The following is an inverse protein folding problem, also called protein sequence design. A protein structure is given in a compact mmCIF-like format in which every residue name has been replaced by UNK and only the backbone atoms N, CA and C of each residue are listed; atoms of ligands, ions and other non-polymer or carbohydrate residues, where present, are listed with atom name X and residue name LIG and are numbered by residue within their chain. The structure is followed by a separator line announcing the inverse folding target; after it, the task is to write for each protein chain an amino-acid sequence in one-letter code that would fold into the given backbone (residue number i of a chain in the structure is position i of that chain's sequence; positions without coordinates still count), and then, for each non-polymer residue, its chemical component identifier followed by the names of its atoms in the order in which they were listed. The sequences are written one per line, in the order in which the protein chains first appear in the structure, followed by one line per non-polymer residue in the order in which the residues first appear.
data_IF_187926786557
#
_entry.id   IF_187926786557
#
_cell.length_a   1.000
_cell.length_b   1.000
_cell.length_c   1.000
_cell.angle_alpha   90.00
_cell.angle_beta   90.00
_cell.angle_gamma   90.00
#
_symmetry.space_group_name_H-M   'P 1'
#
loop_
_entity.id
_entity.type
_entity.pdbx_description
1 polymer ?
#
# COMPACT_ATOMS: atom_id res chain seq x y z
N UNK A 1 0.57 -16.09 -7.83
CA UNK A 1 0.99 -15.60 -6.87
C UNK A 1 -0.05 -15.28 -5.54
N UNK A 2 -0.35 -15.93 -4.65
CA UNK A 2 -1.42 -15.19 -3.63
C UNK A 2 -0.59 -14.00 -2.17
N UNK A 3 -1.85 -12.89 -2.90
CA UNK A 3 -1.19 -11.92 -2.10
C UNK A 3 -2.31 -12.23 -0.50
N UNK A 4 -1.70 -11.94 0.61
CA UNK A 4 -2.02 -11.95 1.90
C UNK A 4 -2.23 -10.54 2.38
N UNK A 5 -4.05 -10.40 1.79
CA UNK A 5 -4.47 -8.68 2.36
C UNK A 5 -5.60 -9.34 3.25
N UNK A 6 -5.24 -8.61 4.08
CA UNK A 6 -6.54 -8.39 5.36
C UNK A 6 -6.48 -7.00 5.66
N UNK A 7 -8.36 -6.88 5.52
CA UNK A 7 -8.89 -5.89 5.58
C UNK A 7 -9.32 -5.57 6.90
N UNK A 8 -9.37 -6.62 7.81
CA UNK A 8 -9.74 -5.66 9.22
C UNK A 8 -8.53 -4.72 9.89
N UNK A 9 -9.51 -4.17 10.48
CA UNK A 9 -8.77 -2.72 11.37
C UNK A 9 -8.43 -3.38 12.50
N UNK A 10 -6.70 -3.12 12.64
CA UNK A 10 -5.77 -4.08 13.55
C UNK A 10 -6.21 -3.08 14.53
N UNK A 11 -6.30 -1.48 14.72
CA UNK A 11 -5.72 -0.91 15.95
C UNK A 11 -7.24 0.16 15.66
N UNK A 12 -8.01 0.01 16.97
CA UNK A 12 -8.87 1.02 17.65
C UNK A 12 -8.19 2.71 17.85
N UNK A 13 -9.32 3.41 18.00
CA UNK A 13 -9.06 4.90 18.67
C UNK A 13 -8.26 4.69 19.40
N UNK A 14 -6.92 5.68 19.93
CA UNK A 14 -6.38 5.41 20.96
C UNK A 14 -5.43 4.67 21.41
N UNK A 15 -5.79 3.42 20.61
CA UNK A 15 -4.36 2.41 20.28
C UNK A 15 -3.25 3.01 19.69
N UNK A 16 -1.47 2.79 20.24
CA UNK A 16 -0.62 3.07 19.42
C UNK A 16 -0.29 2.01 18.73
N UNK A 17 0.34 1.70 17.55
CA UNK A 17 1.03 1.17 16.62
C UNK A 17 2.28 1.12 16.62
N UNK A 18 3.51 0.41 16.26
CA UNK A 18 4.51 0.43 15.55
C UNK A 18 4.67 -0.27 14.08
N UNK A 19 4.70 0.37 13.66
CA UNK A 19 5.13 0.26 11.66
C UNK A 19 5.95 -0.27 11.31
N UNK A 20 6.92 0.03 11.99
CA UNK A 20 8.39 -0.97 12.21
C UNK A 20 8.54 -2.20 12.80
N UNK A 21 7.99 -2.56 13.86
CA UNK A 21 8.03 -4.07 14.51
C UNK A 21 6.56 -4.75 13.24
N UNK A 22 5.78 -4.15 12.75
CA UNK A 22 4.26 -4.90 12.21
C UNK A 22 4.97 -5.63 10.99
N UNK A 23 5.94 -4.87 10.19
CA UNK A 23 6.68 -5.21 9.04
C UNK A 23 7.75 -6.49 9.26
N UNK A 24 8.52 -6.18 10.38
CA UNK A 24 9.89 -7.20 11.03
C UNK A 24 8.91 -8.59 11.45
N UNK A 25 7.83 -8.53 11.81
CA UNK A 25 6.75 -9.62 12.23
C UNK A 25 6.20 -10.38 10.97
N UNK A 26 6.38 -9.66 9.55
CA UNK A 26 5.80 -10.51 8.53
C UNK A 26 6.96 -11.31 8.22
N UNK A 27 6.41 -12.55 7.86
CA UNK A 27 7.12 -13.41 7.53
C UNK A 27 7.50 -13.62 5.89
N UNK A 28 6.41 -13.36 5.18
CA UNK A 28 6.28 -14.16 3.67
C UNK A 28 5.32 -12.42 3.31
N UNK A 29 5.87 -11.71 2.40
CA UNK A 29 5.13 -10.77 1.29
C UNK A 29 4.97 -11.24 -0.13
N UNK A 30 4.01 -11.18 -0.28
CA UNK A 30 3.22 -9.73 -0.68
C UNK A 30 2.64 -9.81 0.65
N UNK A 31 2.16 -8.78 1.72
CA UNK A 31 1.27 -8.73 2.57
C UNK A 31 0.84 -7.28 2.97
N UNK A 32 -0.86 -6.76 3.16
CA UNK A 32 -1.04 -5.69 3.24
C UNK A 32 -2.51 -6.43 4.94
N UNK A 33 -2.20 -5.02 5.63
CA UNK A 33 -3.19 -5.32 7.04
C UNK A 33 -3.63 -3.53 6.95
N UNK A 34 -4.68 -3.78 7.07
CA UNK A 34 -5.47 -2.13 7.29
C UNK A 34 -4.77 -1.88 9.32
N UNK A 35 -4.43 -1.05 9.48
CA UNK A 35 -4.20 -0.25 10.67
C UNK A 35 -4.99 0.05 11.21
N UNK A 36 -5.49 1.17 10.92
CA UNK A 36 -6.79 2.24 11.52
C UNK A 36 -7.52 2.89 10.26
N UNK A 37 -8.79 3.64 11.28
CA UNK A 37 -9.48 4.37 10.59
C UNK A 37 -9.15 5.69 11.26
N UNK A 38 -8.88 7.02 10.14
CA UNK A 38 -8.92 8.53 10.33
C UNK A 38 -10.56 9.22 9.21
N UNK A 39 -11.32 8.88 10.04
CA UNK A 39 -12.75 9.22 9.36
C UNK A 39 -13.42 8.17 8.35
N UNK A 40 -13.81 8.79 7.21
CA UNK A 40 -13.51 7.97 6.11
C UNK A 40 -12.70 7.03 5.11
N UNK A 41 -11.35 7.03 5.69
CA UNK A 41 -10.23 7.17 5.40
C UNK A 41 -9.43 5.84 5.95
N UNK A 42 -8.72 5.02 5.67
CA UNK A 42 -8.27 4.21 6.01
C UNK A 42 -6.67 4.30 6.15
N UNK A 43 -6.02 3.98 6.98
CA UNK A 43 -3.70 3.43 6.67
C UNK A 43 -4.02 2.08 6.25
N UNK A 44 -3.28 1.48 5.73
CA UNK A 44 -2.85 0.22 5.96
C UNK A 44 -1.37 -0.09 5.50
N UNK A 45 -0.79 -0.78 6.19
CA UNK A 45 0.62 -1.30 5.78
C UNK A 45 0.77 -2.45 5.07
N UNK A 46 2.32 -2.01 3.74
CA UNK A 46 2.15 -3.17 2.93
C UNK A 46 3.88 -3.43 3.31
N UNK A 47 4.15 -4.97 3.31
CA UNK A 47 5.30 -5.87 3.13
C UNK A 47 5.30 -5.98 1.68
N UNK A 48 6.34 -5.56 0.77
CA UNK A 48 6.56 -5.98 -0.45
C UNK A 48 7.42 -6.47 -1.11
N UNK A 49 7.24 -7.92 -1.69
CA UNK A 49 8.09 -8.32 -2.81
C UNK A 49 7.82 -8.63 -3.98
N UNK A 50 7.89 -8.42 -5.42
CA UNK A 50 7.70 -8.59 -6.58
C UNK A 50 6.70 -7.47 -6.99
N UNK A 51 5.98 -8.50 -8.02
CA UNK A 51 5.31 -7.37 -8.63
C UNK A 51 3.85 -7.47 -8.38
N UNK A 52 2.58 -6.57 -8.27
CA UNK A 52 1.47 -6.77 -8.26
C UNK A 52 0.61 -6.20 -9.61
N UNK A 53 -0.44 -6.96 -9.47
CA UNK A 53 -1.24 -6.56 -11.27
C UNK A 53 -1.61 -5.14 -10.98
N UNK A 54 -1.76 -5.11 -12.87
CA UNK A 54 -2.78 -3.61 -13.20
C UNK A 54 -3.52 -3.46 -12.59
N UNK A 55 -3.71 -2.40 -12.69
CA UNK A 55 -5.48 -2.17 -11.97
C UNK A 55 -5.40 -0.60 -11.96
N UNK A 56 -6.62 -0.46 -11.54
CA UNK A 56 -7.05 1.07 -11.21
C UNK A 56 -8.44 1.21 -9.91
N UNK A 57 -9.10 2.19 -9.70
CA UNK A 57 -9.67 2.27 -8.70
C UNK A 57 -10.31 3.75 -8.95
N UNK A 58 -11.35 3.18 -9.78
CA UNK A 58 -12.72 4.24 -10.12
C UNK A 58 -13.23 5.42 -9.59
N UNK A 59 -12.96 5.43 -8.46
CA UNK A 59 -13.27 6.70 -7.87
C UNK A 59 -12.95 7.17 -6.88
N UNK A 60 -11.81 6.57 -6.40
CA UNK A 60 -10.74 6.72 -5.33
C UNK A 60 -9.17 7.02 -5.51
N UNK A 61 -8.50 7.88 -5.33
CA UNK A 61 -7.57 8.95 -4.71
C UNK A 61 -6.73 7.17 -3.76
N UNK A 62 -5.26 7.14 -3.88
CA UNK A 62 -4.32 6.28 -3.34
C UNK A 62 -3.15 6.92 -2.90
N UNK A 63 -2.64 6.90 -1.85
CA UNK A 63 -1.12 7.23 -1.12
C UNK A 63 -0.32 6.64 -1.18
N UNK A 64 0.13 6.26 -1.65
CA UNK A 64 1.52 5.30 -1.61
C UNK A 64 2.57 6.17 -0.92
N UNK A 65 3.11 6.17 0.10
CA UNK A 65 4.40 6.58 1.38
C UNK A 65 5.23 5.18 1.77
N UNK A 66 6.29 5.46 0.97
CA UNK A 66 7.51 4.35 1.29
C UNK A 66 8.11 4.87 2.80
N UNK A 67 8.10 3.44 3.42
CA UNK A 67 8.57 3.43 4.44
C UNK A 67 10.33 3.18 5.10
N UNK A 68 10.33 2.40 4.47
CA UNK A 68 11.60 1.61 4.02
C UNK A 68 12.44 0.64 2.62
N UNK A 69 13.13 0.45 2.27
CA UNK A 69 13.01 0.19 1.41
C UNK A 69 13.40 0.92 -0.24
N UNK A 70 12.82 0.17 -1.17
CA UNK A 70 12.50 1.12 -2.53
C UNK A 70 11.27 0.10 -3.14
N UNK A 71 10.40 0.85 -3.96
CA UNK A 71 9.33 0.61 -4.24
C UNK A 71 9.29 1.38 -5.70
N UNK A 72 8.08 1.14 -6.58
CA UNK A 72 8.16 1.74 -7.98
C UNK A 72 6.35 1.64 -8.04
N UNK A 73 6.38 2.69 -8.49
CA UNK A 73 4.29 2.58 -9.07
C UNK A 73 4.80 2.57 -10.79
N UNK A 74 4.52 2.13 -11.32
CA UNK A 74 4.20 2.04 -12.37
C UNK A 74 3.24 2.44 -13.19
N UNK A 75 2.95 3.26 -13.97
CA UNK A 75 1.77 4.20 -14.52
C UNK A 75 1.66 3.68 -16.11
N UNK A 76 0.29 3.89 -16.66
CA UNK A 76 0.15 3.28 -17.99
C UNK A 76 0.87 4.27 -18.97
N UNK A 77 1.20 3.59 -19.66
CA UNK A 77 2.02 4.49 -20.97
C UNK A 77 3.58 4.76 -20.73
N UNK A 78 4.23 4.24 -19.77
CA UNK A 78 5.20 3.93 -19.51
C UNK A 78 6.23 3.97 -18.85
N UNK A 79 5.66 5.17 -17.46
CA UNK A 79 6.19 6.40 -16.59
C UNK A 79 5.76 5.09 -15.40
N UNK A 80 7.27 5.00 -14.40
CA UNK A 80 7.46 4.50 -13.49
C UNK A 80 8.23 5.48 -12.64
N UNK A 81 7.64 5.45 -11.09
CA UNK A 81 8.25 5.82 -10.38
C UNK A 81 8.35 5.47 -9.50
N UNK A 82 9.89 5.86 -8.68
CA UNK A 82 10.45 4.91 -8.26
C UNK A 82 10.35 5.84 -6.47
N UNK A 83 9.68 5.11 -5.69
CA UNK A 83 10.19 5.71 -4.49
C UNK A 83 11.05 5.24 -3.17
N UNK A 84 11.78 5.70 -2.50
CA UNK A 84 12.79 5.40 -1.32
C UNK A 84 11.96 6.04 -0.01
N UNK A 85 12.63 5.46 1.11
CA UNK A 85 12.19 5.56 2.45
C UNK A 85 12.30 7.34 2.75
N UNK A 86 10.64 7.74 2.67
CA UNK A 86 10.35 9.18 2.97
C UNK A 86 10.04 9.69 2.04
N UNK A 87 9.44 8.69 0.87
CA UNK A 87 8.79 9.57 -0.31
C UNK A 87 7.43 8.94 -0.81
N UNK A 88 6.95 9.94 -1.06
CA UNK A 88 5.32 9.60 -1.38
C UNK A 88 4.89 10.33 -2.29
N UNK A 89 3.80 9.36 -3.08
CA UNK A 89 2.87 10.11 -4.35
C UNK A 89 1.30 9.48 -3.98
N UNK A 90 0.54 10.26 -4.75
CA UNK A 90 -0.57 9.73 -4.83
C UNK A 90 -1.25 9.55 -6.07
N UNK A 91 -1.79 8.90 -6.72
CA UNK A 91 -2.06 7.57 -7.68
C UNK A 91 -3.82 8.37 -7.58
N UNK A 92 -4.21 8.80 -8.61
CA UNK A 92 -5.68 9.60 -8.63
C UNK A 92 -6.32 8.36 -9.02
N UNK A 93 -7.78 8.97 -9.02
CA UNK A 93 -8.59 7.84 -9.24
C UNK A 93 -8.82 7.51 -10.67
N UNK A 94 -9.56 6.21 -11.24
CA UNK A 94 -9.66 6.31 -12.86
C UNK A 94 -7.40 5.91 -13.33
N UNK A 95 -6.47 5.70 -12.83
CA UNK A 95 -5.61 5.92 -13.41
C UNK A 95 -4.18 4.32 -13.45
N UNK A 96 -4.87 4.07 -14.36
CA UNK A 96 -4.50 2.46 -14.60
C UNK A 96 -3.16 2.51 -13.75
N UNK A 97 -2.45 1.61 -13.01
CA UNK A 97 -1.19 1.36 -12.18
C UNK A 97 -0.90 0.03 -11.56
N UNK A 98 0.82 -0.15 -11.71
CA UNK A 98 1.11 -1.32 -11.01
C UNK A 98 1.72 -1.15 -9.70
N UNK A 99 1.82 -1.46 -8.81
CA UNK A 99 3.22 -1.51 -7.53
C UNK A 99 4.04 -2.69 -8.02
N UNK A 100 5.46 -2.46 -7.30
CA UNK A 100 6.41 -3.71 -7.60
C UNK A 100 7.64 -3.51 -7.21
N UNK A 101 8.15 -4.08 -6.08
CA UNK A 101 9.20 -4.09 -5.65
C UNK A 101 10.68 -5.12 -5.77
N UNK A 102 11.34 -4.55 -6.13
CA UNK A 102 12.25 -5.30 -6.40
C UNK A 102 12.71 -6.25 -5.40
N UNK A 103 13.27 -5.68 -4.58
CA UNK A 103 13.52 -5.70 -3.04
C UNK A 103 12.41 -5.83 -1.99
N UNK A 104 12.70 -6.41 -0.92
CA UNK A 104 11.63 -5.88 0.13
C UNK A 104 11.40 -4.36 0.08
N UNK A 105 9.97 -4.11 0.34
CA UNK A 105 10.05 -2.96 0.44
C UNK A 105 8.77 -2.58 1.65
N UNK A 106 8.64 -1.69 2.39
CA UNK A 106 7.72 -1.00 3.72
C UNK A 106 7.10 -0.33 2.97
N UNK A 107 5.67 0.18 3.05
CA UNK A 107 4.68 0.76 2.42
C UNK A 107 3.99 1.18 3.37
N UNK A 108 3.31 2.32 3.58
CA UNK A 108 2.35 3.35 4.02
C UNK A 108 0.90 3.69 2.96
N UNK A 109 -0.26 3.45 2.72
CA UNK A 109 -1.08 3.22 1.52
C UNK A 109 -2.21 4.12 2.89
N UNK A 110 -2.75 5.01 2.31
CA UNK A 110 -3.79 5.90 2.97
C UNK A 110 -4.82 5.81 2.00
N UNK A 111 -6.32 5.78 2.10
CA UNK A 111 -7.06 5.68 1.03
C UNK A 111 -8.36 5.61 1.51
N UNK A 112 -9.42 5.96 1.09
CA UNK A 112 -11.38 5.55 1.41
C UNK A 112 -10.86 4.34 1.80
N UNK A 113 -11.63 3.87 2.98
CA UNK A 113 -12.04 2.92 3.22
C UNK A 113 -13.04 2.16 2.39
N UNK A 114 -13.62 2.54 0.99
CA UNK A 114 -14.24 2.06 -0.18
C UNK A 114 -13.39 1.25 -1.14
N UNK A 115 -12.11 1.80 -0.78
CA UNK A 115 -10.97 1.34 -1.85
C UNK A 115 -10.97 -0.53 -1.61
N UNK A 116 -10.80 -1.23 -2.58
CA UNK A 116 -10.93 -2.92 -3.10
C UNK A 116 -9.13 -2.54 -3.11
N UNK A 117 -8.15 -3.31 -2.22
CA UNK A 117 -6.88 -2.92 -2.44
C UNK A 117 -6.38 -3.94 -3.58
N UNK A 118 -7.02 -5.13 -4.84
CA UNK A 118 -7.13 -5.43 -5.62
C UNK A 118 -7.35 -4.74 -6.94
N UNK A 119 -8.22 -3.31 -6.53
CA UNK A 119 -7.92 -2.83 -7.76
C UNK A 119 -10.40 -3.52 -8.14
N UNK A 120 -10.73 -1.91 -9.04
CA UNK A 120 -11.87 -2.46 -9.60
C UNK A 120 -11.84 -3.06 -10.48
#
# INVERSE_FOLDING_TARGET
MPYDIHEDIKFAPLEAFDAGALADACAVPWWNQSLCRVNDSVARIGVFHGEFHWHKHDREDELFFCLDGSFFVDLEGGRSVELRARQGIVVPRGVVHRTRAPSRAVVLMIEAATVKPTGD
#
